data_IF_091573590992
#
_entry.id   IF_091573590992
#
_cell.length_a   1.000
_cell.length_b   1.000
_cell.length_c   1.000
_cell.angle_alpha   90.00
_cell.angle_beta   90.00
_cell.angle_gamma   90.00
#
_symmetry.space_group_name_H-M   'P 1'
#
loop_
_entity.id
_entity.type
_entity.pdbx_description
1 polymer ?
#
# COMPACT_ATOMS: atom_id res chain seq x y z
N UNK A 1 -15.94 2.92 -19.01
CA UNK A 1 -16.32 2.07 -19.11
C UNK A 1 -17.26 1.28 -20.25
N UNK A 2 -18.09 2.80 -20.80
CA UNK A 2 -18.81 3.07 -21.94
C UNK A 2 -17.96 1.82 -23.52
N UNK A 3 -16.47 2.73 -23.31
CA UNK A 3 -15.49 1.87 -24.39
C UNK A 3 -14.82 0.25 -23.90
N UNK A 4 -14.86 -0.03 -23.28
CA UNK A 4 -14.65 -1.36 -22.91
C UNK A 4 -13.34 -1.42 -22.03
N UNK A 5 -12.71 -0.16 -21.90
CA UNK A 5 -11.42 0.22 -21.43
C UNK A 5 -11.15 0.15 -20.04
N UNK A 6 -10.29 -1.34 -19.22
CA UNK A 6 -9.77 -1.22 -17.53
C UNK A 6 -9.51 -0.29 -17.37
N UNK A 7 -10.07 0.19 -16.20
CA UNK A 7 -9.45 1.45 -15.76
C UNK A 7 -8.54 0.99 -14.12
N UNK A 8 -8.21 1.67 -13.34
CA UNK A 8 -7.22 1.33 -12.38
C UNK A 8 -6.99 2.60 -11.85
N UNK A 9 -7.67 2.65 -10.28
CA UNK A 9 -7.55 3.78 -9.31
C UNK A 9 -5.89 3.77 -8.90
N UNK A 10 -5.00 4.25 -8.82
CA UNK A 10 -3.69 4.42 -8.16
C UNK A 10 -4.32 5.44 -6.66
N UNK A 11 -4.03 5.01 -5.25
CA UNK A 11 -4.42 6.12 -4.11
C UNK A 11 -3.79 4.71 -3.28
N UNK A 12 -3.76 5.83 -1.56
CA UNK A 12 -3.50 5.12 -0.49
C UNK A 12 -4.69 5.70 0.44
N UNK A 13 -5.54 5.92 -0.35
CA UNK A 13 -7.10 5.75 0.26
C UNK A 13 -7.16 6.89 1.72
N UNK A 14 -6.11 7.82 1.56
CA UNK A 14 -6.48 9.09 2.42
C UNK A 14 -7.38 9.79 1.85
N UNK A 15 -8.53 9.65 1.22
CA UNK A 15 -9.53 10.90 0.86
C UNK A 15 -10.31 10.41 1.50
N UNK A 16 -11.83 11.30 1.75
CA UNK A 16 -13.10 11.13 2.01
C UNK A 16 -13.39 10.27 1.59
N UNK A 17 -14.89 9.27 2.25
CA UNK A 17 -15.39 7.86 1.84
C UNK A 17 -16.15 8.96 0.30
N UNK A 18 -16.54 9.90 0.28
CA UNK A 18 -17.35 10.09 -0.64
C UNK A 18 -16.37 10.19 -2.47
N UNK A 19 -15.24 10.72 -2.27
CA UNK A 19 -13.84 10.38 -3.75
C UNK A 19 -14.00 9.35 -3.78
N UNK A 20 -14.36 7.84 -3.15
CA UNK A 20 -14.22 6.51 -3.52
C UNK A 20 -15.01 6.34 -4.40
N UNK A 21 -16.45 6.94 -3.47
CA UNK A 21 -17.63 6.45 -3.88
C UNK A 21 -17.76 7.56 -5.54
N UNK A 22 -17.28 8.35 -5.60
CA UNK A 22 -17.36 9.28 -7.02
C UNK A 22 -16.96 8.08 -8.07
N UNK A 23 -15.49 7.35 -7.47
CA UNK A 23 -14.99 6.70 -8.48
C UNK A 23 -15.06 5.25 -8.51
N UNK A 24 -15.86 4.38 -7.66
CA UNK A 24 -16.08 3.03 -7.13
C UNK A 24 -17.08 2.36 -8.94
N UNK A 25 -17.74 3.30 -9.35
CA UNK A 25 -18.31 2.33 -10.53
C UNK A 25 -17.82 2.29 -11.63
N UNK A 26 -17.03 3.04 -11.84
CA UNK A 26 -15.85 3.35 -13.13
C UNK A 26 -14.29 2.69 -12.45
N UNK A 27 -14.02 1.92 -11.65
CA UNK A 27 -13.03 1.55 -11.52
C UNK A 27 -12.89 -0.22 -11.41
N UNK A 28 -11.71 -0.81 -11.93
CA UNK A 28 -11.90 -2.72 -12.38
C UNK A 28 -10.86 -2.99 -11.29
N UNK A 29 -9.61 -1.96 -10.84
CA UNK A 29 -9.14 -2.02 -9.58
C UNK A 29 -8.48 -1.22 -9.19
N UNK A 30 -8.47 -1.41 -7.60
CA UNK A 30 -7.39 -0.48 -6.86
C UNK A 30 -6.20 -0.62 -6.91
N UNK A 31 -5.34 0.33 -7.57
CA UNK A 31 -3.78 -0.33 -6.73
C UNK A 31 -3.70 0.59 -5.64
N UNK A 32 -3.50 -0.14 -4.31
CA UNK A 32 -3.83 0.82 -2.90
C UNK A 32 -2.46 0.64 -1.62
N UNK A 33 -1.69 1.54 -1.33
CA UNK A 33 -0.82 1.67 -0.70
C UNK A 33 -0.82 1.82 0.33
N UNK A 34 -0.39 0.36 1.30
CA UNK A 34 -0.44 0.34 2.70
C UNK A 34 1.21 0.10 3.56
N UNK A 35 1.16 1.31 3.66
CA UNK A 35 2.82 1.45 4.54
C UNK A 35 2.97 1.13 5.61
N UNK A 36 1.67 1.29 6.87
CA UNK A 36 1.80 0.40 7.89
C UNK A 36 0.60 -0.06 8.38
N UNK A 37 0.48 -0.85 9.60
CA UNK A 37 -0.98 -1.06 10.16
C UNK A 37 -0.73 -0.33 11.33
N UNK A 38 0.77 -0.17 12.23
CA UNK A 38 0.61 0.68 13.89
C UNK A 38 0.36 2.24 13.00
N UNK A 39 -0.43 2.87 13.81
CA UNK A 39 -0.83 4.15 12.99
C UNK A 39 0.88 5.05 14.02
N UNK A 40 1.58 4.52 15.08
CA UNK A 40 2.55 5.22 15.26
C UNK A 40 3.60 5.69 14.44
N UNK A 41 3.76 3.89 13.62
CA UNK A 41 4.59 3.70 12.58
C UNK A 41 4.37 4.62 11.23
N UNK A 42 2.76 4.66 10.77
CA UNK A 42 2.53 5.29 9.75
C UNK A 42 2.40 6.61 9.50
N UNK A 43 2.09 7.16 11.24
CA UNK A 43 2.31 8.46 11.38
C UNK A 43 4.02 8.66 11.48
N UNK A 44 4.79 8.48 11.62
CA UNK A 44 6.49 8.51 11.62
C UNK A 44 7.37 8.21 10.35
N UNK A 45 6.38 7.68 9.77
CA UNK A 45 6.45 7.45 8.04
C UNK A 45 5.92 8.34 7.16
N UNK A 46 4.85 8.63 7.33
CA UNK A 46 4.32 9.59 6.25
C UNK A 46 3.26 10.88 6.95
N UNK A 47 3.75 11.29 8.21
CA UNK A 47 3.50 12.53 8.85
C UNK A 47 1.56 12.62 9.05
N UNK A 48 1.15 10.87 8.58
CA UNK A 48 -1.00 11.02 8.53
C UNK A 48 -1.07 9.93 9.43
N UNK A 49 -1.75 9.87 10.19
CA UNK A 49 -2.89 8.76 10.88
C UNK A 49 -3.31 8.00 9.04
N UNK A 50 -3.31 6.56 9.93
CA UNK A 50 -3.96 5.66 9.05
C UNK A 50 -5.04 5.12 9.37
N UNK A 51 -5.77 5.78 10.16
CA UNK A 51 -6.78 5.39 10.31
C UNK A 51 -8.48 5.29 9.02
N UNK A 52 -8.28 6.34 8.62
CA UNK A 52 -8.87 6.57 7.43
C UNK A 52 -8.55 5.90 6.40
N UNK A 53 -7.29 5.36 5.88
CA UNK A 53 -7.03 4.33 4.83
C UNK A 53 -7.23 3.17 5.13
N UNK A 54 -7.27 3.10 6.37
CA UNK A 54 -7.81 1.50 7.03
C UNK A 54 -9.52 1.23 6.85
N UNK A 55 -10.08 2.53 7.02
CA UNK A 55 -11.63 2.45 6.87
C UNK A 55 -11.96 2.54 5.81
N UNK A 56 -11.25 3.00 4.79
CA UNK A 56 -11.55 2.79 3.43
C UNK A 56 -11.11 1.63 2.29
N UNK A 57 -10.16 1.24 3.23
CA UNK A 57 -9.93 -0.34 2.57
C UNK A 57 -11.02 -1.28 3.05
N UNK A 58 -11.53 -1.41 4.01
CA UNK A 58 -12.58 -2.44 4.64
C UNK A 58 -14.17 -1.98 3.63
N UNK A 59 -14.11 -0.75 3.28
CA UNK A 59 -15.17 0.05 2.87
C UNK A 59 -15.41 -0.34 1.38
N UNK A 60 -13.97 -0.56 -0.12
CA UNK A 60 -14.06 -1.38 -0.51
C UNK A 60 -14.11 -2.58 -0.55
N UNK A 61 -13.56 -3.37 0.65
CA UNK A 61 -14.08 -5.17 0.67
C UNK A 61 -15.27 -5.25 0.53
N UNK A 62 -16.59 -4.24 1.48
CA UNK A 62 -17.51 -4.46 1.48
C UNK A 62 -18.54 -4.66 0.39
N UNK A 63 -17.97 -3.26 -0.19
CA UNK A 63 -18.26 -3.39 -1.84
C UNK A 63 -17.51 -4.30 -3.24
N UNK A 64 -16.82 -5.23 -2.63
CA UNK A 64 -16.35 -6.20 -3.35
C UNK A 64 -15.53 -5.91 -4.40
N UNK A 65 -14.87 -4.67 -4.68
CA UNK A 65 -14.19 -3.93 -5.32
C UNK A 65 -12.68 -4.56 -5.70
N UNK A 66 -11.88 -5.47 -6.74
CA UNK A 66 -10.72 -5.47 -6.58
C UNK A 66 -9.65 -4.93 -5.86
N UNK A 67 -8.63 -5.47 -5.63
CA UNK A 67 -7.77 -4.48 -4.82
C UNK A 67 -6.33 -5.56 -4.74
N UNK A 68 -5.11 -4.35 -5.58
CA UNK A 68 -4.16 -4.79 -5.45
C UNK A 68 -3.30 -4.11 -4.55
N UNK A 69 -3.20 -4.39 -3.54
CA UNK A 69 -2.19 -4.15 -2.09
C UNK A 69 -0.58 -3.75 -2.75
N UNK A 70 -0.48 -2.63 -2.59
CA UNK A 70 1.57 -2.24 -2.63
C UNK A 70 1.98 -1.82 -1.23
N UNK A 71 2.91 -2.51 -1.08
CA UNK A 71 4.00 -2.22 0.35
C UNK A 71 4.66 -1.60 0.18
N UNK A 72 5.41 0.01 0.17
CA UNK A 72 6.34 0.71 -0.11
C UNK A 72 7.20 -0.71 1.41
N UNK A 73 8.44 -1.28 1.07
CA UNK A 73 8.83 -1.54 1.99
C UNK A 73 10.70 -0.90 2.10
N UNK A 74 11.18 -0.99 3.24
CA UNK A 74 11.87 0.51 3.58
C UNK A 74 12.32 -0.06 5.04
N UNK A 75 13.70 -0.75 4.67
CA UNK A 75 14.60 -1.24 5.91
C UNK A 75 14.50 -0.40 7.52
N UNK A 76 13.82 -0.76 8.35
CA UNK A 76 14.36 -0.33 9.71
C UNK A 76 13.26 0.58 10.18
N UNK A 77 12.24 1.24 9.07
CA UNK A 77 10.89 1.99 9.29
C UNK A 77 9.67 1.49 9.01
N UNK A 78 9.10 0.13 8.23
CA UNK A 78 8.01 -0.44 8.34
C UNK A 78 8.35 -1.98 7.85
N UNK A 79 9.29 -2.57 7.63
CA UNK A 79 9.51 -3.60 7.47
C UNK A 79 9.12 -4.68 8.24
N UNK A 80 9.08 -4.01 10.08
CA UNK A 80 8.49 -4.73 11.62
C UNK A 80 6.89 -5.45 11.07
N UNK A 81 6.44 -4.25 10.19
CA UNK A 81 5.26 -4.57 9.93
C UNK A 81 4.28 -5.75 8.83
N UNK A 82 5.35 -6.24 8.00
CA UNK A 82 4.81 -7.22 7.14
C UNK A 82 3.89 -8.66 7.90
N UNK A 83 4.08 -8.95 9.00
CA UNK A 83 3.87 -9.83 9.46
C UNK A 83 2.13 -9.46 9.63
N UNK A 84 1.83 -8.28 10.42
CA UNK A 84 0.15 -7.50 11.02
C UNK A 84 -0.14 -7.12 10.03
N UNK A 85 0.59 -6.84 8.81
CA UNK A 85 -0.46 -6.30 7.41
C UNK A 85 -1.05 -7.55 6.82
N UNK A 86 0.35 -8.83 6.51
CA UNK A 86 -0.16 -10.24 6.05
C UNK A 86 -1.49 -10.88 6.61
N UNK A 87 -1.59 -10.73 8.25
CA UNK A 87 -2.68 -11.33 9.37
C UNK A 87 -4.01 -10.19 8.86
N UNK A 88 -3.73 -9.11 8.34
CA UNK A 88 -4.80 -8.16 8.16
C UNK A 88 -5.39 -7.82 7.07
N UNK A 89 -4.04 -8.44 5.71
CA UNK A 89 -4.87 -8.76 4.85
C UNK A 89 -5.57 -9.82 4.12
N UNK A 90 -5.14 -10.90 5.21
CA UNK A 90 -5.95 -12.31 4.69
C UNK A 90 -6.91 -12.46 5.41
N UNK A 91 -7.80 -11.59 6.54
CA UNK A 91 -9.22 -11.36 6.67
C UNK A 91 -10.04 -10.66 5.11
N UNK A 92 -9.71 -10.05 4.24
CA UNK A 92 -10.50 -9.38 3.64
C UNK A 92 -10.50 -10.06 1.89
N UNK A 93 -11.55 -10.10 1.46
CA UNK A 93 -12.34 -10.80 -0.18
C UNK A 93 -11.69 -9.77 -1.00
N UNK A 94 -10.92 -8.98 -0.80
CA UNK A 94 -11.14 -7.74 -1.81
C UNK A 94 -10.03 -7.80 -2.29
N UNK A 95 -8.86 -8.66 -1.91
CA UNK A 95 -7.27 -8.63 -2.16
C UNK A 95 -7.00 -9.41 -3.15
N UNK A 96 -6.96 -8.69 -4.70
CA UNK A 96 -6.77 -10.20 -5.63
C UNK A 96 -5.11 -10.48 -5.59
N UNK A 97 -4.25 -9.01 -5.09
CA UNK A 97 -2.80 -9.39 -5.36
C UNK A 97 -2.45 -8.73 -4.11
N UNK A 98 -1.19 -8.77 -3.62
CA UNK A 98 -0.07 -8.33 -2.95
C UNK A 98 1.15 -7.50 -3.71
N UNK A 99 2.11 -6.99 -3.49
CA UNK A 99 3.16 -6.31 -3.81
C UNK A 99 4.18 -5.30 -3.00
N UNK A 100 4.99 -6.07 -2.85
CA UNK A 100 6.00 -5.31 -1.87
C UNK A 100 7.28 -4.60 -3.02
N UNK A 101 6.99 -3.36 -2.71
CA UNK A 101 7.45 -2.82 -3.19
C UNK A 101 8.69 -1.95 -2.88
N UNK A 102 10.07 -2.48 -3.32
CA UNK A 102 11.48 -1.94 -2.03
C UNK A 102 11.49 -0.65 -2.42
N UNK A 103 12.15 -0.24 -1.79
CA UNK A 103 12.73 1.46 -1.59
C UNK A 103 14.04 1.39 -2.33
N UNK A 104 13.92 2.51 -2.83
CA UNK A 104 15.18 3.11 -4.23
C UNK A 104 15.53 4.52 -4.08
N UNK A 105 16.80 4.85 -4.34
CA UNK A 105 17.15 6.01 -3.77
C UNK A 105 17.07 7.17 -5.01
N UNK A 106 16.10 6.92 -5.75
CA UNK A 106 15.32 8.13 -6.90
C UNK A 106 14.63 8.93 -6.47
N UNK A 107 13.98 8.58 -5.39
CA UNK A 107 12.96 9.75 -4.41
C UNK A 107 14.44 11.15 -4.02
N UNK A 108 15.16 10.93 -3.74
CA UNK A 108 16.43 11.94 -3.51
C UNK A 108 16.29 13.29 -4.58
N UNK A 109 16.27 12.70 -5.72
CA UNK A 109 15.57 13.88 -7.00
C UNK A 109 14.13 14.57 -7.09
N UNK A 110 13.41 13.78 -6.60
CA UNK A 110 11.98 14.11 -6.04
C UNK A 110 12.00 15.35 -5.33
N UNK A 111 12.31 15.10 -4.39
CA UNK A 111 12.91 16.21 -2.78
C UNK A 111 13.68 17.50 -3.53
N UNK A 112 14.25 17.12 -4.26
CA UNK A 112 15.30 18.32 -4.46
C UNK A 112 14.64 19.49 -6.04
N UNK A 113 13.63 18.44 -6.46
CA UNK A 113 12.78 19.06 -7.59
C UNK A 113 11.91 19.99 -6.68
N UNK A 114 10.98 19.89 -5.68
CA UNK A 114 10.47 20.67 -4.71
C UNK A 114 11.12 21.86 -3.68
N UNK A 115 12.64 21.96 -3.43
CA UNK A 115 13.21 22.87 -2.81
C UNK A 115 13.40 22.22 -1.38
N UNK A 116 13.33 20.72 -1.07
CA UNK A 116 13.03 19.73 -0.31
C UNK A 116 15.01 19.51 -0.39
N UNK A 117 15.26 19.05 0.94
CA UNK A 117 16.66 18.29 1.52
C UNK A 117 15.80 16.58 1.97
N UNK A 118 16.54 15.72 0.96
CA UNK A 118 15.52 14.18 1.78
C UNK A 118 16.19 13.48 2.88
N UNK A 119 15.22 13.17 3.72
CA UNK A 119 15.21 12.49 4.76
C UNK A 119 15.31 11.06 3.89
N UNK A 120 16.77 10.37 4.00
CA UNK A 120 16.87 9.07 3.20
C UNK A 120 16.56 7.96 4.25
N UNK A 121 16.42 6.79 3.96
CA UNK A 121 16.35 5.59 4.60
C UNK A 121 18.35 5.05 4.77
N UNK A 122 18.50 4.63 5.64
CA UNK A 122 20.11 3.94 5.81
C UNK A 122 20.49 3.26 4.72
N UNK A 123 20.09 2.72 4.07
CA UNK A 123 19.98 1.56 3.29
C UNK A 123 18.80 1.15 2.45
N UNK A 124 19.23 0.44 1.27
CA UNK A 124 18.10 -0.47 0.52
C UNK A 124 18.08 -1.65 1.40
N UNK A 125 16.65 -2.36 0.68
CA UNK A 125 16.26 -3.60 1.02
C UNK A 125 17.03 -4.74 0.47
N UNK A 126 17.41 -5.42 1.23
CA UNK A 126 18.13 -7.02 0.52
C UNK A 126 17.28 -7.79 0.03
N UNK A 127 17.85 -8.63 -1.22
CA UNK A 127 17.05 -9.31 -1.55
C UNK A 127 16.42 -10.42 -0.63
N UNK A 128 17.16 -10.93 0.19
CA UNK A 128 16.91 -11.87 1.61
C UNK A 128 15.49 -11.32 2.35
N UNK A 129 15.73 -9.77 2.50
CA UNK A 129 14.54 -9.37 3.32
C UNK A 129 13.40 -9.25 2.64
N UNK A 130 13.35 -8.97 1.22
CA UNK A 130 12.05 -8.78 0.58
C UNK A 130 11.60 -10.39 0.15
N UNK A 131 12.49 -11.52 -0.18
CA UNK A 131 12.30 -12.72 -0.45
C UNK A 131 11.26 -13.34 0.92
N UNK A 132 11.64 -12.95 2.14
CA UNK A 132 11.18 -13.15 3.59
C UNK A 132 9.95 -12.29 3.95
N UNK A 133 9.67 -11.27 3.21
CA UNK A 133 8.36 -10.48 3.40
C UNK A 133 7.30 -10.94 2.01
N UNK A 134 7.82 -10.99 1.13
CA UNK A 134 6.90 -12.16 0.20
C UNK A 134 7.08 -14.02 0.57
N UNK A 135 7.72 -14.26 1.48
CA UNK A 135 7.00 -15.76 2.03
C UNK A 135 6.11 -15.24 3.06
N UNK A 136 6.23 -14.62 3.78
CA UNK A 136 5.07 -14.36 5.36
C UNK A 136 4.02 -13.70 4.39
N UNK A 137 3.55 -13.14 3.57
CA UNK A 137 2.67 -12.58 2.92
C UNK A 137 2.20 -14.18 2.20
N UNK A 138 2.42 -14.57 1.79
CA UNK A 138 2.65 -15.85 1.03
C UNK A 138 1.68 -17.33 1.98
N UNK A 139 2.15 -17.43 2.75
CA UNK A 139 2.44 -18.13 4.15
C UNK A 139 0.56 -17.52 4.40
N UNK A 140 0.09 -16.66 4.51
CA UNK A 140 -1.51 -16.21 5.04
C UNK A 140 -2.25 -16.15 3.75
N UNK A 141 -1.72 -17.36 2.53
CA UNK A 141 -2.46 -17.27 1.33
C UNK A 141 -3.00 -16.04 0.28
N UNK A 142 -1.94 -15.11 0.28
CA UNK A 142 -1.78 -13.91 -0.26
C UNK A 142 -0.89 -14.35 -1.56
N UNK A 143 -1.62 -13.87 -2.69
CA UNK A 143 -0.89 -13.73 -3.74
C UNK A 143 0.01 -12.57 -3.99
N UNK A 144 1.05 -13.23 -3.96
CA UNK A 144 2.57 -12.13 -4.39
C UNK A 144 2.67 -12.67 -5.68
N UNK A 145 3.06 -10.67 -6.31
CA UNK A 145 3.52 -10.57 -7.69
C UNK A 145 4.73 -9.62 -7.23
#
# INVERSE_FOLDING_TARGET
KENGIHTAVDTCGFVPRQAIDAVLPYTDLFLYDLKALDENVHLRCTGQPNRLILDNLRYLDQAGAAVEIRIPFVPGENDDQIPAIARYLSGLSCVTAVRVLPYHNDIASKYQAIGLDPVLPPRLPTAAELAEANRILTACDLRCK
#
